data_IF_169328999875
#
_entry.id   IF_169328999875
#
_cell.length_a   1.000
_cell.length_b   1.000
_cell.length_c   1.000
_cell.angle_alpha   90.00
_cell.angle_beta   90.00
_cell.angle_gamma   90.00
#
_symmetry.space_group_name_H-M   'P 1'
#
loop_
_entity.id
_entity.type
_entity.pdbx_description
1 polymer ?
#
# COMPACT_ATOMS: atom_id res chain seq x y z
N UNK A 1 10.94 15.94 -38.90
CA UNK A 1 9.94 15.38 -37.97
C UNK A 1 10.05 15.88 -36.93
N UNK A 2 8.55 16.74 -36.95
CA UNK A 2 8.29 17.15 -35.38
C UNK A 2 7.94 16.30 -34.54
N UNK A 3 8.56 15.99 -33.45
CA UNK A 3 7.75 15.01 -32.49
C UNK A 3 6.66 15.52 -32.11
N UNK A 4 5.18 15.03 -31.76
CA UNK A 4 4.20 15.86 -31.41
C UNK A 4 5.05 15.13 -29.65
N UNK A 5 4.75 16.12 -28.58
CA UNK A 5 4.98 15.90 -27.04
C UNK A 5 3.52 15.97 -26.76
N UNK A 6 2.53 15.02 -27.00
CA UNK A 6 1.09 15.02 -25.75
C UNK A 6 1.17 15.35 -24.75
N UNK A 7 1.53 17.06 -24.27
CA UNK A 7 1.05 17.50 -23.07
C UNK A 7 -0.38 17.30 -22.53
N UNK A 8 -0.98 16.10 -22.66
CA UNK A 8 -2.11 15.94 -22.23
C UNK A 8 -2.01 15.39 -20.64
N UNK A 9 -2.91 15.86 -19.80
CA UNK A 9 -2.87 15.18 -18.25
C UNK A 9 -3.24 13.50 -18.35
N UNK A 10 -2.12 12.98 -17.76
CA UNK A 10 -1.82 11.56 -18.14
C UNK A 10 -3.46 11.09 -17.45
N UNK A 11 -3.61 9.89 -18.62
CA UNK A 11 -4.80 9.14 -17.84
C UNK A 11 -4.61 8.05 -16.69
N UNK A 12 -5.50 7.96 -15.74
CA UNK A 12 -5.05 7.11 -14.63
C UNK A 12 -5.62 5.71 -15.19
N UNK A 13 -4.53 4.70 -14.70
CA UNK A 13 -4.79 3.12 -14.85
C UNK A 13 -6.11 2.34 -14.18
N UNK A 14 -6.51 3.38 -13.31
CA UNK A 14 -7.81 3.01 -12.69
C UNK A 14 -8.23 4.54 -12.53
N UNK A 15 -9.31 4.97 -12.97
CA UNK A 15 -10.32 5.69 -12.46
C UNK A 15 -10.89 5.56 -11.26
N UNK A 16 -11.01 6.84 -9.82
CA UNK A 16 -11.57 6.47 -8.79
C UNK A 16 -12.81 6.16 -8.41
N UNK A 17 -13.72 6.52 -9.73
CA UNK A 17 -14.85 6.45 -9.75
C UNK A 17 -15.87 6.26 -11.02
N UNK A 18 -15.12 5.52 -12.21
CA UNK A 18 -15.63 5.31 -13.32
C UNK A 18 -16.78 6.80 -13.78
N UNK A 19 -16.44 7.79 -13.96
CA UNK A 19 -17.53 8.49 -14.07
C UNK A 19 -17.54 9.01 -15.39
N UNK A 20 -16.28 8.13 -16.36
CA UNK A 20 -16.14 8.60 -17.49
C UNK A 20 -16.81 7.67 -18.42
N UNK A 21 -17.36 6.62 -18.02
CA UNK A 21 -18.18 5.69 -18.96
C UNK A 21 -19.58 6.15 -18.81
N UNK A 22 -20.28 7.04 -17.88
CA UNK A 22 -21.54 7.72 -18.07
C UNK A 22 -22.20 8.73 -18.83
N UNK A 23 -22.75 8.74 -19.92
CA UNK A 23 -23.75 9.78 -20.60
C UNK A 23 -23.33 11.03 -20.05
N UNK A 24 -22.79 12.08 -20.22
CA UNK A 24 -23.13 13.34 -19.81
C UNK A 24 -24.30 13.69 -19.28
N UNK A 25 -25.17 13.41 -19.77
CA UNK A 25 -26.47 13.62 -19.33
C UNK A 25 -27.07 12.87 -17.93
N UNK A 26 -26.51 12.32 -17.82
CA UNK A 26 -26.50 11.11 -16.44
C UNK A 26 -25.53 11.29 -15.68
N UNK A 27 -24.86 12.21 -15.59
CA UNK A 27 -23.12 12.27 -14.75
C UNK A 27 -23.98 13.25 -13.67
N UNK A 28 -24.05 12.55 -12.61
CA UNK A 28 -24.08 13.54 -11.17
C UNK A 28 -23.42 14.19 -11.45
N UNK A 29 -23.51 15.63 -10.51
CA UNK A 29 -22.88 16.65 -10.23
C UNK A 29 -21.63 16.25 -9.37
N UNK A 30 -20.70 16.79 -9.78
CA UNK A 30 -19.27 16.12 -9.60
C UNK A 30 -19.18 16.00 -8.15
N UNK A 31 -19.10 14.91 -7.61
CA UNK A 31 -19.15 14.64 -6.04
C UNK A 31 -18.33 15.68 -5.44
N UNK A 32 -19.23 16.39 -4.61
CA UNK A 32 -18.27 17.41 -3.68
C UNK A 32 -17.11 16.77 -2.83
N UNK A 33 -15.73 17.31 -3.47
CA UNK A 33 -14.46 17.04 -2.53
C UNK A 33 -14.91 16.51 -0.57
N UNK A 34 -15.81 17.79 -0.01
CA UNK A 34 -16.98 16.88 0.72
C UNK A 34 -17.21 15.68 0.90
N UNK A 35 -18.17 15.29 -0.05
CA UNK A 35 -18.57 14.28 0.29
C UNK A 35 -17.91 13.08 -0.19
N UNK A 36 -16.73 12.84 -0.89
CA UNK A 36 -15.72 12.13 -1.26
C UNK A 36 -14.78 12.46 0.16
N UNK A 37 -14.38 12.74 0.79
CA UNK A 37 -13.46 12.77 2.34
C UNK A 37 -14.85 11.96 3.07
N UNK A 38 -16.05 12.42 3.45
CA UNK A 38 -16.79 11.77 4.40
C UNK A 38 -17.06 10.19 4.09
N UNK A 39 -17.05 9.91 3.10
CA UNK A 39 -16.99 8.67 2.20
C UNK A 39 -15.52 8.24 2.43
N UNK A 40 -14.31 8.30 2.29
CA UNK A 40 -13.30 7.89 2.22
C UNK A 40 -12.90 7.57 3.80
N UNK A 41 -13.61 8.66 5.12
CA UNK A 41 -13.73 8.36 6.21
C UNK A 41 -14.49 6.91 6.40
N UNK A 42 -15.79 7.05 6.11
CA UNK A 42 -16.88 6.03 6.66
C UNK A 42 -15.89 4.38 6.00
N UNK A 43 -15.81 4.81 4.82
CA UNK A 43 -15.31 2.85 4.52
C UNK A 43 -13.59 2.79 5.26
N UNK A 44 -12.86 3.76 5.28
CA UNK A 44 -11.65 3.64 6.27
C UNK A 44 -11.94 2.79 7.13
N UNK A 45 -13.14 3.45 7.98
CA UNK A 45 -13.40 2.55 9.49
C UNK A 45 -14.01 1.52 9.25
N UNK A 46 -15.00 1.56 8.35
CA UNK A 46 -15.73 -0.05 8.07
C UNK A 46 -14.79 -1.02 7.51
N UNK A 47 -13.78 -0.57 6.72
CA UNK A 47 -13.31 -1.92 6.27
C UNK A 47 -12.10 -2.24 7.58
N UNK A 48 -11.22 -1.13 8.26
CA UNK A 48 -10.80 -1.33 8.91
C UNK A 48 -11.45 -2.62 10.70
N UNK A 49 -12.85 -1.90 10.45
CA UNK A 49 -13.89 -2.92 11.75
C UNK A 49 -13.80 -4.43 11.34
N UNK A 50 -13.98 -4.54 9.66
CA UNK A 50 -14.13 -5.86 9.16
C UNK A 50 -12.92 -6.35 9.44
N UNK A 51 -11.60 -5.70 9.01
CA UNK A 51 -10.56 -6.76 9.20
C UNK A 51 -10.39 -6.97 10.68
N UNK A 52 -10.32 -6.24 11.74
CA UNK A 52 -10.37 -6.63 13.07
C UNK A 52 -11.48 -7.71 13.35
N UNK A 53 -12.66 -7.64 13.09
CA UNK A 53 -13.19 -8.68 13.31
C UNK A 53 -12.94 -10.04 12.39
N UNK A 54 -12.28 -10.24 12.03
CA UNK A 54 -10.98 -11.53 11.53
C UNK A 54 -10.49 -11.99 12.96
N UNK A 55 -10.46 -13.03 13.14
CA UNK A 55 -10.07 -13.84 13.95
C UNK A 55 -8.22 -13.65 14.17
N UNK A 56 -7.44 -13.64 14.76
CA UNK A 56 -6.05 -13.60 14.91
C UNK A 56 -5.64 -14.71 14.36
N UNK A 57 -5.91 -15.90 14.23
CA UNK A 57 -4.83 -17.03 13.77
C UNK A 57 -5.53 -16.89 12.30
N UNK A 58 -6.34 -16.69 12.02
CA UNK A 58 -6.86 -16.85 10.71
C UNK A 58 -6.09 -15.61 9.80
N UNK A 59 -6.17 -14.61 10.68
CA UNK A 59 -5.50 -13.62 9.87
C UNK A 59 -3.68 -14.27 9.67
N UNK A 60 -3.35 -14.48 10.98
CA UNK A 60 -1.83 -15.06 10.73
C UNK A 60 -1.54 -16.10 9.49
N UNK A 61 -2.79 -16.87 9.20
CA UNK A 61 -2.87 -18.01 7.95
C UNK A 61 -2.98 -16.88 7.28
N UNK A 62 -3.61 -16.40 6.68
CA UNK A 62 -3.85 -15.16 5.34
C UNK A 62 -2.08 -14.23 4.99
N UNK A 63 -1.37 -14.18 6.18
CA UNK A 63 -0.16 -13.28 5.95
C UNK A 63 0.89 -14.49 5.68
N UNK A 64 0.81 -15.14 6.01
CA UNK A 64 1.54 -16.59 5.39
C UNK A 64 1.32 -16.77 4.02
N UNK A 65 0.19 -17.17 3.87
CA UNK A 65 0.29 -17.29 2.23
C UNK A 65 0.16 -16.17 1.09
N UNK A 66 0.09 -15.10 1.63
CA UNK A 66 0.37 -13.66 1.22
C UNK A 66 2.07 -14.21 1.16
N UNK A 67 3.01 -14.14 2.10
CA UNK A 67 4.25 -14.37 1.73
C UNK A 67 4.74 -15.06 0.68
N UNK A 68 4.15 -16.76 0.79
CA UNK A 68 4.10 -17.56 0.15
C UNK A 68 4.08 -16.95 -1.43
N UNK A 69 2.94 -16.61 -1.54
CA UNK A 69 2.44 -15.86 -2.72
C UNK A 69 3.31 -15.16 -3.63
N UNK A 70 3.87 -14.21 -2.31
CA UNK A 70 4.81 -13.11 -3.23
C UNK A 70 6.00 -13.75 -3.28
N UNK A 71 7.13 -14.82 -2.50
CA UNK A 71 7.65 -15.92 -3.24
C UNK A 71 7.64 -16.48 -4.30
N UNK A 72 6.42 -16.53 -4.65
CA UNK A 72 6.84 -17.36 -6.17
C UNK A 72 6.35 -16.41 -6.81
N UNK A 73 5.66 -14.99 -6.39
CA UNK A 73 6.14 -14.34 -7.66
C UNK A 73 7.36 -13.61 -7.89
N UNK A 74 7.86 -13.11 -6.95
CA UNK A 74 9.13 -12.14 -6.96
C UNK A 74 10.46 -13.28 -7.80
N UNK A 75 10.20 -14.20 -7.45
CA UNK A 75 11.61 -15.96 -7.45
C UNK A 75 12.52 -15.53 -6.97
N UNK A 76 14.09 -15.45 -7.44
CA UNK A 76 15.26 -15.55 -6.55
C UNK A 76 15.07 -13.96 -6.39
N UNK A 77 15.44 -13.67 -4.57
CA UNK A 77 15.59 -12.22 -4.22
C UNK A 77 16.91 -11.44 -3.60
N UNK A 78 17.95 -12.65 -3.79
CA UNK A 78 18.94 -12.81 -3.65
C UNK A 78 19.88 -10.99 -4.54
N UNK A 79 20.60 -10.25 -3.58
CA UNK A 79 20.96 -8.57 -3.86
C UNK A 79 19.46 -8.20 -4.69
N UNK A 80 18.40 -8.12 -4.89
CA UNK A 80 17.18 -7.34 -4.36
C UNK A 80 16.92 -6.99 -3.36
N UNK A 81 16.39 -5.31 -3.47
CA UNK A 81 15.63 -4.57 -2.15
C UNK A 81 14.51 -4.46 -2.44
N UNK A 82 13.87 -4.86 -1.24
CA UNK A 82 12.25 -4.95 -0.62
C UNK A 82 12.09 -3.79 -0.04
N UNK A 83 10.81 -2.76 -0.38
CA UNK A 83 10.09 -2.06 0.67
C UNK A 83 9.31 -2.57 0.69
N UNK A 84 8.94 -2.51 2.32
CA UNK A 84 7.67 -2.81 3.21
C UNK A 84 7.25 -1.67 4.44
N UNK A 85 5.82 -2.07 4.94
CA UNK A 85 5.45 -1.53 5.98
C UNK A 85 5.53 -1.89 6.94
N UNK A 86 5.15 -0.97 8.22
CA UNK A 86 4.99 -2.07 9.54
C UNK A 86 3.72 -1.85 9.69
N UNK A 87 3.05 -3.55 10.25
CA UNK A 87 1.43 -3.97 10.13
C UNK A 87 0.74 -2.35 10.55
N UNK A 88 -0.62 -2.14 10.67
CA UNK A 88 -1.32 -1.44 11.37
C UNK A 88 -2.66 -1.91 10.86
N UNK A 89 -3.39 -2.04 12.58
CA UNK A 89 -4.48 -2.39 12.54
C UNK A 89 -5.66 -3.63 11.65
N UNK A 90 -4.79 -4.50 12.29
CA UNK A 90 -5.46 -6.30 11.52
C UNK A 90 -4.71 -6.39 10.36
N UNK A 91 -3.72 -5.49 10.03
CA UNK A 91 -3.29 -5.23 8.22
C UNK A 91 -2.25 -6.78 8.58
N UNK A 92 -1.96 -7.07 6.92
CA UNK A 92 -0.96 -8.76 6.53
C UNK A 92 0.14 -8.18 7.32
N UNK A 93 0.44 -9.05 8.16
CA UNK A 93 1.89 -9.32 9.03
C UNK A 93 3.05 -9.95 8.73
N UNK A 94 3.84 -8.88 7.31
CA UNK A 94 5.00 -9.27 6.84
C UNK A 94 6.31 -9.20 7.48
N UNK A 95 6.36 -9.50 8.45
CA UNK A 95 7.93 -9.33 9.52
C UNK A 95 8.52 -10.21 9.36
N UNK A 96 8.50 -12.06 9.42
CA UNK A 96 8.91 -12.90 9.11
C UNK A 96 8.64 -13.01 7.92
N UNK A 97 8.10 -12.71 6.93
CA UNK A 97 8.37 -12.49 5.47
C UNK A 97 9.46 -11.61 5.40
N UNK A 98 9.78 -10.20 5.46
CA UNK A 98 10.71 -9.57 5.46
C UNK A 98 12.45 -9.81 6.77
N UNK A 99 12.31 -11.03 7.53
CA UNK A 99 13.04 -11.63 7.70
C UNK A 99 13.59 -12.63 6.77
N UNK A 100 12.74 -13.45 6.19
CA UNK A 100 13.20 -15.11 5.19
C UNK A 100 14.14 -13.90 4.32
N UNK A 101 13.47 -12.66 3.92
CA UNK A 101 14.24 -11.96 2.76
C UNK A 101 15.29 -11.30 2.73
N UNK A 102 16.09 -11.07 3.94
CA UNK A 102 17.31 -10.83 4.59
C UNK A 102 17.68 -12.22 4.46
N UNK A 103 17.64 -13.26 5.16
CA UNK A 103 18.31 -14.37 5.65
C UNK A 103 18.53 -15.13 4.11
N UNK A 104 17.89 -14.77 2.90
CA UNK A 104 17.96 -15.51 1.75
C UNK A 104 18.96 -14.56 0.87
N UNK A 105 19.51 -13.28 1.04
CA UNK A 105 20.65 -12.67 0.51
C UNK A 105 20.30 -11.40 -0.26
N UNK A 106 18.17 -11.01 0.33
CA UNK A 106 17.86 -9.78 -0.08
C UNK A 106 17.85 -8.54 0.88
N UNK A 107 17.37 -6.96 0.53
CA UNK A 107 17.53 -6.72 1.71
C UNK A 107 16.22 -6.08 2.11
N UNK A 108 15.85 -5.34 3.16
CA UNK A 108 14.85 -4.80 3.26
C UNK A 108 14.69 -3.23 3.31
N UNK A 109 13.78 -2.42 3.28
CA UNK A 109 13.62 -1.37 3.92
C UNK A 109 12.15 -1.00 4.44
N UNK A 110 11.94 0.19 5.54
CA UNK A 110 10.99 0.94 5.91
C UNK A 110 10.55 2.02 5.50
N UNK A 111 9.56 2.52 5.55
CA UNK A 111 9.66 4.22 5.06
C UNK A 111 9.24 4.53 6.76
N UNK A 112 10.17 5.96 6.14
CA UNK A 112 9.94 6.97 7.22
C UNK A 112 9.40 8.25 6.87
N UNK A 113 8.50 8.45 7.79
CA UNK A 113 7.49 10.08 7.53
C UNK A 113 8.73 10.90 8.34
N UNK A 114 9.03 11.70 7.50
CA UNK A 114 9.80 12.59 8.42
C UNK A 114 9.57 14.00 8.59
N UNK A 115 7.98 14.42 8.07
CA UNK A 115 7.34 15.52 7.98
C UNK A 115 6.08 15.53 7.22
N UNK A 116 5.11 15.93 7.84
CA UNK A 116 3.58 15.86 7.11
C UNK A 116 3.77 16.83 6.14
N UNK A 117 2.96 16.00 4.74
CA UNK A 117 3.17 16.19 3.37
C UNK A 117 4.45 16.26 2.96
N UNK A 118 5.13 15.84 3.02
CA UNK A 118 6.06 15.86 2.18
C UNK A 118 6.90 13.94 2.09
N UNK A 119 7.86 13.94 1.22
CA UNK A 119 8.08 12.68 0.73
C UNK A 119 8.50 11.77 1.69
N UNK A 120 8.00 10.28 1.81
CA UNK A 120 8.51 9.10 2.35
C UNK A 120 10.12 8.98 1.87
N UNK A 121 10.94 8.91 3.06
CA UNK A 121 12.66 8.23 2.64
C UNK A 121 12.08 6.40 3.26
N UNK A 122 12.97 5.99 2.61
CA UNK A 122 13.07 4.53 3.11
C UNK A 122 14.28 4.39 3.72
N UNK A 123 14.64 3.17 4.55
CA UNK A 123 15.75 3.44 4.90
C UNK A 123 15.99 1.85 5.40
N UNK A 124 17.25 0.81 5.20
CA UNK A 124 17.35 -0.43 4.83
C UNK A 124 16.79 -1.26 6.34
N UNK A 125 16.30 -1.90 7.04
CA UNK A 125 15.59 -2.66 8.12
C UNK A 125 16.41 -4.02 8.35
N UNK A 126 16.98 -4.39 8.94
CA UNK A 126 16.96 -5.68 9.36
C UNK A 126 16.37 -5.92 10.84
N UNK A 127 15.86 -7.10 11.12
CA UNK A 127 15.40 -7.66 12.30
C UNK A 127 16.52 -7.28 13.26
N UNK A 128 15.87 -6.52 14.63
CA UNK A 128 16.68 -6.45 15.75
C UNK A 128 17.33 -4.71 15.64
N UNK A 129 17.07 -3.89 14.12
CA UNK A 129 17.85 -2.85 14.00
C UNK A 129 16.46 -1.67 15.21
N UNK A 130 16.96 -0.72 15.70
CA UNK A 130 16.01 0.01 16.71
C UNK A 130 15.26 1.05 15.80
N UNK A 131 13.83 0.67 16.60
CA UNK A 131 12.85 1.42 15.94
C UNK A 131 12.21 2.66 16.51
N UNK A 132 12.05 3.74 16.27
CA UNK A 132 11.11 4.82 17.14
C UNK A 132 9.68 4.66 16.36
N UNK A 133 8.98 5.29 17.26
CA UNK A 133 7.46 5.82 17.35
C UNK A 133 7.79 6.77 16.16
N UNK A 134 6.95 6.40 14.94
CA UNK A 134 6.94 7.54 13.62
C UNK A 134 5.85 8.18 13.76
N UNK A 135 5.91 9.73 13.41
CA UNK A 135 4.09 10.31 13.00
C UNK A 135 3.12 8.98 12.54
N UNK A 136 2.01 8.83 12.77
CA UNK A 136 1.07 8.29 12.41
C UNK A 136 -0.56 8.59 12.44
#
# INVERSE_FOLDING_TARGET
MASDHDDGPGQYSSPPCFMHEFDPEFRPPLSDWNDVKRWRKAERERLIAARLAVPADVRTAMSQRIGESLDAMIGDIAGRMVSLYWPFRGEPDLRAWMASVNARGGRTALPIVIEKARPLIFRAYVPGDRLEKGVW
#
